data_IF_252604622615
#
_entry.id   IF_252604622615
#
_cell.length_a   1.000
_cell.length_b   1.000
_cell.length_c   1.000
_cell.angle_alpha   90.00
_cell.angle_beta   90.00
_cell.angle_gamma   90.00
#
_symmetry.space_group_name_H-M   'P 1'
#
loop_
_entity.id
_entity.type
_entity.pdbx_description
1 polymer ?
#
# COMPACT_ATOMS: atom_id res chain seq x y z
N UNK A 1 3.32 1.75 9.28
CA UNK A 1 4.58 1.05 8.81
C UNK A 1 4.88 -0.15 9.86
N UNK A 2 4.97 -0.02 11.40
CA UNK A 2 5.73 -0.59 12.25
C UNK A 2 4.33 -1.42 13.01
N UNK A 3 3.39 -1.65 13.00
CA UNK A 3 1.98 -2.07 12.86
C UNK A 3 1.98 -3.17 12.28
N UNK A 4 2.04 -2.99 10.99
CA UNK A 4 1.95 -3.76 9.50
C UNK A 4 3.19 -4.71 9.85
N UNK A 5 4.44 -4.73 10.25
CA UNK A 5 5.71 -5.36 10.48
C UNK A 5 5.51 -6.48 12.02
N UNK A 6 4.17 -6.11 12.69
CA UNK A 6 4.33 -6.94 13.53
C UNK A 6 3.57 -7.73 13.13
N UNK A 7 2.04 -7.34 12.58
CA UNK A 7 1.25 -8.86 12.41
C UNK A 7 1.72 -9.73 11.11
N UNK A 8 2.68 -9.03 10.29
CA UNK A 8 3.48 -9.66 9.10
C UNK A 8 4.96 -9.45 9.32
N UNK A 9 5.52 -10.43 9.98
CA UNK A 9 7.04 -10.40 10.28
C UNK A 9 7.97 -10.86 9.57
N UNK A 10 7.60 -11.12 8.14
CA UNK A 10 8.46 -11.53 6.71
C UNK A 10 8.25 -10.50 5.69
N UNK A 11 7.60 -9.07 6.44
CA UNK A 11 6.95 -7.88 5.13
C UNK A 11 8.40 -7.22 5.08
N UNK A 12 9.67 -7.40 6.15
CA UNK A 12 10.56 -6.17 5.77
C UNK A 12 11.65 -7.51 6.27
N UNK A 13 12.38 -8.55 5.61
CA UNK A 13 13.36 -8.99 6.33
C UNK A 13 14.73 -8.57 6.68
N UNK A 14 14.82 -9.38 7.66
CA UNK A 14 16.27 -8.47 8.96
C UNK A 14 17.62 -9.10 7.82
N UNK A 15 18.73 -8.29 8.23
CA UNK A 15 19.83 -8.63 7.73
C UNK A 15 20.50 -9.75 7.30
N UNK A 16 20.28 -10.79 8.36
CA UNK A 16 20.28 -11.54 7.97
C UNK A 16 20.02 -12.83 7.61
N UNK A 17 19.03 -11.96 7.34
CA UNK A 17 18.02 -13.55 5.96
C UNK A 17 17.92 -12.79 4.42
N UNK A 18 18.38 -11.38 4.39
CA UNK A 18 18.25 -10.45 3.20
C UNK A 18 19.12 -9.62 3.47
N UNK A 19 20.88 -9.89 3.29
CA UNK A 19 21.73 -8.99 2.84
C UNK A 19 21.24 -7.61 2.68
N UNK A 20 21.22 -7.33 1.15
CA UNK A 20 20.39 -6.29 0.71
C UNK A 20 18.83 -6.11 0.53
N UNK A 21 18.23 -4.88 0.87
CA UNK A 21 16.89 -4.56 0.55
C UNK A 21 17.09 -3.96 -0.40
N UNK A 22 15.78 -4.02 -1.28
CA UNK A 22 15.86 -2.97 -2.33
C UNK A 22 13.89 -2.82 -2.60
N UNK A 23 13.61 -1.26 -2.16
CA UNK A 23 12.21 -0.90 -1.79
C UNK A 23 11.52 0.21 -2.61
N UNK A 24 10.65 0.34 -3.06
CA UNK A 24 10.09 1.34 -3.86
C UNK A 24 8.83 2.06 -2.91
N UNK A 25 8.76 3.33 -2.97
CA UNK A 25 7.91 3.96 -1.78
C UNK A 25 7.04 5.21 -2.84
N UNK A 26 5.53 4.64 -3.15
CA UNK A 26 5.17 5.42 -4.14
C UNK A 26 3.35 6.02 -3.36
N UNK A 27 3.88 7.24 -4.21
CA UNK A 27 2.40 8.53 -3.16
C UNK A 27 3.49 8.45 -1.42
N UNK A 28 4.11 7.92 -1.24
CA UNK A 28 4.61 8.35 -0.17
C UNK A 28 6.23 8.92 -0.09
N UNK A 29 6.47 10.38 -0.12
CA UNK A 29 7.56 10.63 -0.27
C UNK A 29 8.63 10.18 0.92
N UNK A 30 9.94 10.33 1.14
CA UNK A 30 10.59 10.03 2.25
C UNK A 30 10.34 10.20 3.38
N UNK A 31 9.46 9.58 4.46
CA UNK A 31 8.09 9.44 4.85
C UNK A 31 8.21 8.51 6.44
N UNK A 32 7.44 8.30 7.37
CA UNK A 32 7.46 7.15 8.16
C UNK A 32 7.13 5.68 8.00
N UNK A 33 7.06 5.44 6.75
CA UNK A 33 6.99 4.00 5.90
C UNK A 33 8.57 3.61 5.86
N UNK A 34 9.37 4.47 5.49
CA UNK A 34 10.69 4.84 4.53
C UNK A 34 11.69 4.41 6.04
N UNK A 35 11.48 5.67 6.92
CA UNK A 35 12.07 5.24 8.39
C UNK A 35 11.63 4.08 8.92
N UNK A 36 10.71 3.46 9.01
CA UNK A 36 10.73 2.80 9.88
C UNK A 36 11.15 1.19 9.31
N UNK A 37 11.09 1.26 8.02
CA UNK A 37 11.69 -0.07 7.14
C UNK A 37 13.23 0.11 7.61
N UNK A 38 13.99 1.18 7.20
CA UNK A 38 15.66 1.81 7.70
C UNK A 38 15.72 1.20 9.18
N UNK A 39 14.89 1.90 10.07
CA UNK A 39 15.25 1.31 11.64
C UNK A 39 14.75 0.05 11.86
N UNK A 40 13.78 -0.80 11.07
CA UNK A 40 13.94 -2.15 11.58
C UNK A 40 15.33 -3.08 10.90
N UNK A 41 15.72 -2.56 9.73
CA UNK A 41 16.89 -3.05 8.70
C UNK A 41 18.60 -2.58 9.97
N UNK A 42 18.33 -1.74 10.57
CA UNK A 42 19.58 -1.20 11.52
C UNK A 42 19.17 -2.02 12.79
N UNK A 43 18.19 -2.20 13.20
CA UNK A 43 18.09 -2.85 14.97
C UNK A 43 19.17 -4.35 15.06
N UNK A 44 19.51 -4.81 14.48
CA UNK A 44 20.01 -5.80 14.21
C UNK A 44 22.00 -5.78 13.69
N UNK A 45 21.99 -4.77 13.54
CA UNK A 45 23.62 -4.50 13.22
C UNK A 45 24.24 -4.25 14.76
N UNK A 46 23.60 -3.72 15.74
CA UNK A 46 24.08 -3.51 16.88
C UNK A 46 23.87 -4.67 18.00
N UNK A 47 22.89 -6.22 17.80
CA UNK A 47 23.29 -6.99 18.85
C UNK A 47 24.55 -7.80 18.14
N UNK A 48 24.56 -7.55 17.03
CA UNK A 48 26.01 -8.52 16.58
C UNK A 48 26.87 -7.71 16.97
N UNK A 49 27.07 -6.54 17.17
CA UNK A 49 28.82 -5.93 18.01
C UNK A 49 28.62 -6.19 19.15
N UNK A 50 27.19 -6.52 20.19
CA UNK A 50 27.25 -6.39 21.54
C UNK A 50 27.25 -7.82 22.18
N UNK A 51 27.79 -9.04 21.42
CA UNK A 51 27.85 -10.09 22.01
C UNK A 51 29.51 -10.19 21.69
N UNK A 52 30.25 -10.14 23.01
CA UNK A 52 31.67 -10.75 22.72
C UNK A 52 32.24 -11.99 21.92
N UNK A 53 33.04 -11.57 20.85
CA UNK A 53 33.92 -12.22 20.14
C UNK A 53 35.35 -11.18 20.41
N UNK A 54 36.21 -11.41 21.07
CA UNK A 54 37.48 -10.87 21.01
C UNK A 54 38.11 -11.63 20.29
N UNK A 55 39.17 -10.80 19.60
CA UNK A 55 40.17 -11.21 18.94
C UNK A 55 40.28 -12.03 17.38
N UNK A 56 39.70 -11.11 16.45
CA UNK A 56 40.02 -11.55 14.81
C UNK A 56 40.46 -9.49 14.56
N UNK A 57 42.13 -9.57 14.71
CA UNK A 57 42.95 -8.73 14.12
C UNK A 57 42.52 -8.37 12.90
N UNK A 58 41.82 -7.76 11.45
CA UNK A 58 41.71 -7.82 10.12
C UNK A 58 43.05 -7.45 9.64
N UNK A 59 44.13 -8.17 9.16
CA UNK A 59 44.54 -7.61 8.57
C UNK A 59 44.04 -6.66 7.16
N UNK A 60 44.63 -5.40 7.33
CA UNK A 60 44.86 -4.30 6.32
C UNK A 60 45.34 -4.96 4.87
N UNK A 61 44.38 -5.19 4.21
CA UNK A 61 43.91 -5.60 2.61
C UNK A 61 43.21 -4.62 2.15
N UNK A 62 43.88 -3.66 1.38
CA UNK A 62 43.23 -2.29 0.99
C UNK A 62 41.87 -2.90 -0.35
N UNK A 63 41.00 -3.70 -0.52
CA UNK A 63 40.14 -3.80 -1.44
C UNK A 63 38.69 -3.26 -0.73
N UNK A 64 38.00 -2.44 -1.64
CA UNK A 64 37.19 -1.14 -1.30
C UNK A 64 36.29 -2.62 -1.74
N UNK A 65 35.55 -3.57 -0.49
CA UNK A 65 34.33 -4.39 -0.87
C UNK A 65 33.51 -2.75 0.00
N UNK A 66 32.73 -2.56 -0.94
CA UNK A 66 31.65 -1.73 -0.25
C UNK A 66 30.72 -2.93 -0.07
N UNK A 67 30.26 -3.06 1.14
CA UNK A 67 29.50 -3.90 1.67
C UNK A 67 27.71 -3.57 0.73
N UNK A 68 27.06 -4.36 0.32
CA UNK A 68 25.92 -4.41 -0.16
C UNK A 68 25.01 -3.59 0.96
N UNK A 69 24.80 -2.27 -0.04
CA UNK A 69 23.95 -1.30 1.30
C UNK A 69 21.97 -1.33 0.52
N UNK A 70 21.49 -1.63 1.76
CA UNK A 70 20.05 -1.56 1.36
C UNK A 70 19.84 -0.28 0.59
N UNK A 71 18.73 -0.02 -0.19
CA UNK A 71 18.34 0.84 -1.30
C UNK A 71 16.94 1.03 -1.29
N UNK A 72 16.62 2.29 -1.65
CA UNK A 72 14.86 2.42 -1.39
C UNK A 72 15.01 3.47 -2.65
N UNK A 73 13.92 3.90 -3.36
CA UNK A 73 13.31 4.37 -4.15
C UNK A 73 12.35 5.08 -3.73
N UNK A 74 11.67 6.37 -4.17
CA UNK A 74 10.62 6.86 -4.15
C UNK A 74 10.08 7.83 -5.38
N UNK A 75 8.61 7.51 -4.96
CA UNK A 75 8.16 9.19 -6.00
C UNK A 75 6.87 9.34 -5.38
N UNK A 76 6.35 10.70 -5.33
CA UNK A 76 5.73 11.91 -4.99
C UNK A 76 5.42 13.02 -5.53
N UNK A 77 4.32 13.30 -5.15
CA UNK A 77 3.61 14.67 -5.79
C UNK A 77 4.99 16.26 -5.36
N UNK A 78 5.24 16.18 -6.46
CA UNK A 78 6.28 17.64 -6.64
C UNK A 78 5.85 18.86 -6.21
N UNK A 79 5.78 18.68 -4.70
CA UNK A 79 5.50 19.53 -3.18
C UNK A 79 5.89 21.07 -3.70
N UNK A 80 4.94 22.41 -3.79
CA UNK A 80 5.67 23.56 -3.32
C UNK A 80 6.63 23.66 -2.16
N UNK A 81 7.52 25.10 -2.68
CA UNK A 81 9.34 25.13 -1.75
C UNK A 81 8.65 24.27 -0.32
N UNK A 82 7.82 24.91 0.29
CA UNK A 82 7.86 24.83 2.03
C UNK A 82 7.99 23.26 2.20
N UNK A 83 7.12 22.23 1.65
CA UNK A 83 6.85 21.06 2.12
C UNK A 83 8.32 20.23 1.15
N UNK A 84 8.54 20.79 0.67
CA UNK A 84 10.53 20.30 -0.01
C UNK A 84 11.72 20.22 1.00
N UNK A 85 11.33 21.36 2.32
CA UNK A 85 12.14 21.80 3.52
C UNK A 85 11.45 20.81 4.73
N UNK A 86 10.51 20.03 4.53
CA UNK A 86 10.15 18.35 5.49
C UNK A 86 10.70 17.60 4.72
N UNK A 87 10.75 17.47 3.48
CA UNK A 87 11.37 16.23 3.12
C UNK A 87 12.73 16.21 3.14
N UNK A 88 13.67 17.13 3.04
CA UNK A 88 14.94 17.42 3.50
C UNK A 88 14.78 16.92 4.64
N UNK A 89 14.09 17.72 5.40
CA UNK A 89 14.25 17.36 7.37
C UNK A 89 14.41 15.81 7.27
N UNK A 90 13.47 15.04 7.06
CA UNK A 90 13.10 13.48 7.31
C UNK A 90 14.40 12.70 6.38
N UNK A 91 15.12 13.51 5.71
CA UNK A 91 16.37 12.47 4.84
C UNK A 91 17.13 13.25 5.91
N UNK A 92 17.61 14.18 6.14
CA UNK A 92 18.55 14.77 7.24
C UNK A 92 18.55 13.38 8.60
N UNK A 93 17.50 13.46 8.92
CA UNK A 93 17.42 12.80 10.02
C UNK A 93 17.61 11.01 9.62
N UNK A 94 17.54 10.35 8.45
CA UNK A 94 17.70 9.66 8.09
C UNK A 94 18.94 9.56 7.68
N UNK A 95 20.20 10.57 7.38
CA UNK A 95 21.55 10.24 7.74
C UNK A 95 22.07 10.59 9.13
N UNK A 96 21.30 10.86 9.77
CA UNK A 96 21.95 11.08 11.45
C UNK A 96 21.97 10.18 12.08
N UNK A 97 20.92 8.68 11.74
CA UNK A 97 20.83 7.31 11.97
C UNK A 97 21.74 6.41 11.95
N UNK A 98 22.87 6.69 11.09
CA UNK A 98 23.45 5.36 10.39
C UNK A 98 24.98 4.63 10.77
N UNK A 99 25.00 3.39 11.22
CA UNK A 99 25.77 2.72 11.33
C UNK A 99 26.04 1.58 10.28
N UNK A 100 25.47 1.82 8.89
CA UNK A 100 25.58 1.17 7.78
C UNK A 100 25.27 1.93 6.12
N UNK A 101 25.42 2.49 5.56
CA UNK A 101 25.27 2.56 4.25
C UNK A 101 24.01 2.37 3.84
N UNK A 102 23.05 3.47 3.37
CA UNK A 102 21.81 3.43 2.98
C UNK A 102 21.47 4.32 1.58
N UNK A 103 21.30 3.46 0.78
CA UNK A 103 21.29 4.50 -0.64
C UNK A 103 19.78 4.93 -0.84
N UNK A 104 19.45 6.25 -1.20
CA UNK A 104 17.97 6.52 -1.76
C UNK A 104 17.89 7.42 -2.53
N UNK A 105 16.80 7.24 -3.47
CA UNK A 105 16.48 8.17 -4.30
C UNK A 105 15.28 8.64 -4.46
N UNK A 106 15.07 9.42 -4.66
CA UNK A 106 13.50 10.44 -5.05
C UNK A 106 13.54 10.61 -6.38
N UNK A 107 12.43 10.78 -7.68
CA UNK A 107 12.06 10.86 -8.79
C UNK A 107 10.49 11.68 -8.47
N UNK A 108 10.42 12.31 -9.55
CA UNK A 108 9.28 13.17 -9.95
C UNK A 108 8.65 12.75 -11.01
N UNK A 109 8.83 11.91 -12.03
CA UNK A 109 8.12 11.56 -13.39
C UNK A 109 8.79 12.24 -14.24
N UNK A 110 8.29 12.31 -15.48
CA UNK A 110 8.72 12.64 -16.80
C UNK A 110 8.45 14.44 -16.50
N UNK A 111 7.42 14.37 -16.20
CA UNK A 111 6.93 16.19 -16.34
C UNK A 111 7.42 16.53 -14.99
N UNK A 112 7.85 15.62 -13.88
CA UNK A 112 8.69 16.50 -12.71
C UNK A 112 7.34 16.58 -11.46
N UNK A 113 6.17 16.73 -11.96
CA UNK A 113 4.75 16.66 -11.07
C UNK A 113 4.52 15.84 -10.05
N UNK A 114 5.28 14.28 -10.35
CA UNK A 114 5.47 13.35 -9.41
C UNK A 114 4.06 12.60 -9.13
N UNK A 115 2.84 13.12 -10.25
CA UNK A 115 1.86 12.51 -10.63
C UNK A 115 1.93 10.82 -11.23
N UNK A 116 1.56 10.00 -10.20
CA UNK A 116 1.81 8.94 -11.29
C UNK A 116 0.50 8.44 -11.46
N UNK A 117 -1.10 9.27 -11.58
CA UNK A 117 -2.02 9.08 -12.49
C UNK A 117 -1.51 9.47 -13.57
N UNK A 118 -0.28 10.08 -13.88
CA UNK A 118 0.42 9.89 -15.49
C UNK A 118 1.01 8.82 -15.97
N UNK A 119 0.79 8.37 -16.64
CA UNK A 119 1.17 6.98 -17.39
C UNK A 119 2.83 7.21 -17.75
N UNK A 120 3.00 8.71 -18.62
CA UNK A 120 4.63 8.69 -18.59
C UNK A 120 5.26 8.93 -17.18
N UNK A 121 4.69 9.68 -16.41
CA UNK A 121 5.66 9.44 -15.30
C UNK A 121 5.95 8.09 -14.37
N UNK A 122 5.03 7.16 -14.62
CA UNK A 122 4.85 5.92 -14.49
C UNK A 122 6.32 5.19 -15.07
N UNK A 123 6.45 4.91 -16.36
CA UNK A 123 7.28 4.40 -17.56
C UNK A 123 8.70 5.35 -17.14
N UNK A 124 8.57 6.30 -16.83
CA UNK A 124 10.25 7.24 -15.99
C UNK A 124 10.41 6.76 -14.97
N UNK A 125 9.22 6.38 -13.67
CA UNK A 125 10.09 6.08 -12.78
C UNK A 125 10.55 4.96 -12.78
N UNK A 126 9.89 3.75 -13.36
CA UNK A 126 9.55 2.48 -13.62
C UNK A 126 11.09 2.35 -14.51
N UNK A 127 11.46 3.06 -15.00
CA UNK A 127 12.83 2.87 -16.17
C UNK A 127 14.01 3.74 -15.41
N UNK A 128 14.08 4.36 -14.60
CA UNK A 128 14.86 4.94 -14.03
C UNK A 128 15.06 3.91 -12.79
N UNK A 129 14.13 3.50 -11.87
CA UNK A 129 14.49 2.27 -11.33
C UNK A 129 15.27 1.07 -11.76
N UNK A 130 14.88 0.72 -12.42
CA UNK A 130 15.74 -0.34 -13.06
C UNK A 130 17.01 -0.04 -13.73
N UNK A 131 17.14 1.14 -14.01
CA UNK A 131 18.39 1.45 -14.72
C UNK A 131 19.41 1.92 -13.47
N UNK A 132 18.68 2.15 -11.92
CA UNK A 132 19.89 2.32 -11.32
C UNK A 132 20.10 1.05 -10.48
N UNK A 133 19.22 0.12 -10.76
CA UNK A 133 19.53 -1.30 -10.18
C UNK A 133 19.96 -2.30 -10.95
N UNK A 134 20.42 -2.11 -12.05
CA UNK A 134 20.69 -2.71 -13.01
C UNK A 134 19.70 -4.45 -13.37
N UNK A 135 18.48 -3.46 -13.29
CA UNK A 135 17.17 -4.78 -13.64
C UNK A 135 16.75 -5.20 -12.54
N UNK A 136 17.01 -5.26 -11.33
CA UNK A 136 16.93 -6.37 -10.20
C UNK A 136 15.74 -5.30 -9.68
N UNK A 137 14.69 -6.26 -9.60
CA UNK A 137 13.16 -5.14 -9.34
C UNK A 137 13.25 -5.21 -7.05
N UNK A 138 12.16 -4.83 -6.81
CA UNK A 138 11.99 -4.39 -5.56
C UNK A 138 11.62 -5.56 -4.61
N UNK A 139 11.86 -5.40 -3.35
CA UNK A 139 11.19 -6.60 -2.53
C UNK A 139 10.13 -6.36 -1.41
N UNK A 140 10.19 -5.09 -1.62
CA UNK A 140 9.59 -4.60 -0.81
C UNK A 140 8.55 -3.39 -2.03
N UNK A 141 7.03 -2.92 -2.18
CA UNK A 141 7.04 -1.94 -2.83
C UNK A 141 5.77 -1.45 -1.56
N UNK A 142 5.58 -0.29 -1.09
CA UNK A 142 5.04 0.72 -0.26
C UNK A 142 4.53 1.79 -0.73
N UNK A 143 2.85 1.52 -0.58
CA UNK A 143 2.60 3.02 -1.14
C UNK A 143 0.60 3.88 0.08
N UNK A 144 1.53 5.36 0.19
CA UNK A 144 0.38 5.82 1.71
C UNK A 144 -0.14 7.00 0.64
N UNK A 145 -0.50 6.59 -0.72
CA UNK A 145 -1.12 8.37 -1.03
C UNK A 145 -2.69 8.44 -1.02
N UNK A 146 -2.52 9.39 -0.81
CA UNK A 146 -3.94 10.16 -0.42
C UNK A 146 -4.34 11.33 -1.04
N UNK A 147 -5.67 11.64 -1.62
CA UNK A 147 -5.67 13.19 -1.46
C UNK A 147 -7.02 13.57 -0.34
N UNK A 148 -7.28 15.25 -0.41
CA UNK A 148 -7.98 15.49 0.69
C UNK A 148 -9.43 15.44 0.29
N UNK A 149 -10.02 15.05 0.80
CA UNK A 149 -11.39 14.98 0.36
C UNK A 149 -12.04 15.16 1.14
N UNK A 150 -11.75 16.06 2.50
CA UNK A 150 -12.70 16.85 3.21
C UNK A 150 -13.59 17.09 3.22
N UNK A 151 -14.29 17.52 1.82
CA UNK A 151 -15.72 18.25 1.54
C UNK A 151 -16.16 17.09 1.49
N UNK A 152 -16.47 15.64 1.05
CA UNK A 152 -16.95 14.70 0.70
C UNK A 152 -16.50 13.45 0.78
N UNK A 153 -16.31 12.91 2.15
CA UNK A 153 -16.10 11.62 2.26
C UNK A 153 -16.74 10.34 1.57
N UNK A 154 -17.37 10.21 1.18
CA UNK A 154 -18.74 9.06 0.53
C UNK A 154 -18.07 9.08 -0.65
N UNK A 155 -17.14 9.82 -1.33
CA UNK A 155 -16.68 9.62 -2.91
C UNK A 155 -15.28 9.52 -2.96
N UNK A 156 -14.82 9.65 -1.61
CA UNK A 156 -13.72 8.80 -1.16
C UNK A 156 -12.74 7.65 -1.67
N UNK A 157 -13.97 6.85 -2.56
CA UNK A 157 -13.38 5.30 -2.66
C UNK A 157 -13.28 5.46 -4.44
N UNK A 158 -14.52 6.17 -4.79
CA UNK A 158 -14.22 6.96 -6.43
C UNK A 158 -13.05 7.47 -6.49
N UNK A 159 -13.06 8.59 -5.81
CA UNK A 159 -12.16 9.50 -6.03
C UNK A 159 -10.31 8.93 -6.08
N UNK A 160 -10.28 7.77 -5.48
CA UNK A 160 -8.82 7.22 -5.31
C UNK A 160 -8.83 5.95 -6.36
N UNK A 161 -9.46 5.63 -6.64
CA UNK A 161 -9.10 4.58 -7.87
C UNK A 161 -8.25 4.94 -8.93
N UNK A 162 -7.95 6.19 -9.50
CA UNK A 162 -6.91 6.13 -10.06
C UNK A 162 -5.82 6.36 -9.91
N UNK A 163 -5.62 6.68 -8.72
CA UNK A 163 -4.25 6.67 -7.18
C UNK A 163 -3.76 4.72 -7.32
N UNK A 164 -4.94 4.27 -6.94
CA UNK A 164 -4.67 2.66 -6.34
C UNK A 164 -4.63 2.00 -7.85
N UNK A 165 -5.20 2.21 -8.81
CA UNK A 165 -4.75 1.10 -9.72
C UNK A 165 -3.11 1.86 -10.72
N UNK A 166 -2.75 3.17 -10.42
CA UNK A 166 -1.57 3.45 -10.60
C UNK A 166 -0.67 3.07 -10.02
N UNK A 167 -0.93 2.95 -8.76
CA UNK A 167 0.14 2.03 -7.72
C UNK A 167 0.39 0.75 -7.88
N UNK A 168 -0.97 -0.11 -8.69
CA UNK A 168 -0.85 -1.32 -8.27
C UNK A 168 0.07 -1.77 -9.86
N UNK A 169 -0.35 -0.63 -11.03
CA UNK A 169 0.80 -1.04 -11.97
C UNK A 169 2.19 -0.58 -11.85
N UNK A 170 2.40 0.35 -11.19
CA UNK A 170 3.94 0.48 -10.85
C UNK A 170 4.48 -0.76 -9.64
N UNK A 171 3.68 -1.01 -9.26
CA UNK A 171 4.23 -2.15 -8.44
C UNK A 171 4.22 -3.51 -9.16
N UNK A 172 3.29 -4.03 -10.10
CA UNK A 172 3.39 -5.05 -11.44
C UNK A 172 4.75 -5.15 -11.58
N UNK A 173 5.14 -3.48 -12.41
CA UNK A 173 6.21 -3.39 -12.88
C UNK A 173 7.56 -3.42 -12.08
N UNK A 174 7.55 -3.08 -11.03
CA UNK A 174 8.67 -3.31 -10.37
C UNK A 174 8.80 -4.50 -8.98
N UNK A 175 7.96 -4.91 -8.70
CA UNK A 175 7.91 -6.10 -8.12
C UNK A 175 8.90 -7.39 -7.93
N UNK A 176 9.64 -7.72 -7.26
CA UNK A 176 10.62 -8.91 -7.57
C UNK A 176 9.82 -10.28 -6.67
N UNK A 177 10.24 -11.59 -7.99
CA UNK A 177 9.52 -12.28 -7.32
C UNK A 177 9.69 -12.81 -6.08
N UNK A 178 8.20 -13.47 -5.34
CA UNK A 178 8.07 -13.50 -3.78
C UNK A 178 8.18 -11.70 -3.07
N UNK A 179 8.24 -11.33 -3.85
CA UNK A 179 7.84 -9.67 -3.27
C UNK A 179 6.58 -9.06 -2.53
N UNK A 180 6.91 -8.89 -1.51
CA UNK A 180 5.44 -7.75 -0.88
C UNK A 180 4.88 -6.62 -1.22
N UNK A 181 4.23 -6.25 -1.33
CA UNK A 181 3.59 -5.03 -1.47
C UNK A 181 2.58 -4.63 -0.55
N UNK A 182 2.33 -3.33 0.07
CA UNK A 182 1.32 -2.85 1.07
C UNK A 182 0.85 -1.15 0.42
N UNK A 183 -0.36 -1.08 0.11
CA UNK A 183 -1.10 -0.31 -0.15
C UNK A 183 -1.71 0.64 0.45
N UNK A 184 -2.16 1.95 0.68
CA UNK A 184 -3.42 2.67 1.72
C UNK A 184 -4.87 2.43 0.37
N UNK A 185 -5.51 1.94 1.16
CA UNK A 185 -6.85 1.99 0.42
C UNK A 185 -7.64 2.54 1.33
N UNK A 186 -8.91 2.98 0.83
CA UNK A 186 -10.22 3.49 1.79
C UNK A 186 -11.88 2.21 1.73
N UNK A 187 -12.40 2.34 1.31
CA UNK A 187 -13.84 1.53 1.98
C UNK A 187 -13.42 0.86 0.11
N UNK A 188 -13.90 -0.17 -0.08
CA UNK A 188 -13.70 -1.36 -0.97
C UNK A 188 -15.42 -1.72 -1.12
N UNK A 189 -16.65 -0.73 -1.75
CA UNK A 189 -17.90 -1.05 -2.06
C UNK A 189 -17.98 -1.29 -3.49
N UNK A 190 -16.90 -0.53 -4.68
CA UNK A 190 -17.10 -0.40 -5.75
C UNK A 190 -16.95 -1.62 -6.84
N UNK A 191 -17.20 -1.58 -7.72
CA UNK A 191 -16.60 -2.56 -9.20
C UNK A 191 -15.32 -2.61 -9.43
N UNK A 192 -14.80 -1.24 -9.43
CA UNK A 192 -13.78 -1.06 -9.56
C UNK A 192 -12.34 -1.81 -8.56
N UNK A 193 -12.62 -1.02 -7.33
CA UNK A 193 -11.92 -1.32 -6.60
C UNK A 193 -11.82 -2.95 -6.26
N UNK A 194 -12.99 -3.67 -6.64
CA UNK A 194 -13.16 -5.34 -6.47
C UNK A 194 -12.51 -6.28 -7.70
N UNK A 195 -12.34 -5.28 -8.75
CA UNK A 195 -11.52 -5.63 -9.77
C UNK A 195 -9.99 -5.45 -9.88
N UNK A 196 -9.37 -4.26 -9.06
CA UNK A 196 -8.46 -4.06 -9.02
C UNK A 196 -7.87 -4.98 -7.72
N UNK A 197 -8.50 -5.56 -6.54
CA UNK A 197 -8.16 -6.44 -5.78
C UNK A 197 -8.01 -7.65 -5.98
N UNK A 198 -9.04 -8.18 -6.86
CA UNK A 198 -9.18 -9.35 -7.86
C UNK A 198 -7.73 -9.59 -8.68
N UNK A 199 -7.21 -8.63 -9.47
CA UNK A 199 -6.05 -8.83 -10.09
C UNK A 199 -4.79 -8.73 -9.22
N UNK A 200 -5.33 -8.13 -8.14
CA UNK A 200 -3.51 -8.21 -7.05
C UNK A 200 -3.76 -9.94 -6.84
N UNK A 201 -4.91 -10.39 -6.16
CA UNK A 201 -5.21 -12.12 -5.75
C UNK A 201 -4.50 -12.65 -6.95
N UNK A 202 -4.60 -12.37 -8.56
CA UNK A 202 -4.03 -12.90 -9.11
C UNK A 202 -2.56 -13.32 -9.38
N UNK A 203 -2.12 -11.45 -8.77
CA UNK A 203 -0.50 -11.53 -8.89
C UNK A 203 0.28 -12.13 -7.52
N UNK A 204 -0.40 -12.43 -6.46
CA UNK A 204 -0.05 -12.42 -5.17
C UNK A 204 -0.44 -13.91 -4.66
N UNK A 205 0.37 -14.53 -3.93
CA UNK A 205 0.06 -15.75 -3.06
C UNK A 205 -1.07 -15.62 -2.13
N UNK A 206 -0.74 -14.27 -1.37
CA UNK A 206 -1.66 -13.99 -0.29
C UNK A 206 -1.96 -12.24 -0.55
N UNK A 207 -3.44 -12.03 -0.02
CA UNK A 207 -3.83 -10.75 -0.29
C UNK A 207 -5.24 -10.35 0.72
N UNK A 208 -4.17 -9.83 1.55
CA UNK A 208 -5.19 -9.17 2.67
C UNK A 208 -5.05 -7.58 3.12
N UNK A 209 -6.77 -7.64 3.72
CA UNK A 209 -7.38 -6.13 3.72
C UNK A 209 -6.92 -6.11 5.54
N UNK A 210 -6.14 -5.17 5.68
CA UNK A 210 -5.78 -4.76 7.30
C UNK A 210 -6.69 -3.07 7.76
N UNK A 211 -7.46 -3.28 8.54
CA UNK A 211 -7.38 -1.96 9.09
C UNK A 211 -6.44 -1.95 10.33
N UNK A 212 -5.41 -0.91 10.40
CA UNK A 212 -4.14 -1.12 11.85
C UNK A 212 -5.35 -0.32 12.79
N UNK A 213 -4.70 -0.28 14.10
CA UNK A 213 -4.74 -0.08 15.51
C UNK A 213 -4.70 1.68 15.56
N UNK A 214 -3.58 1.83 14.82
CA UNK A 214 -2.95 3.37 15.01
C UNK A 214 -3.60 4.18 13.86
N UNK A 215 -4.86 3.83 12.74
CA UNK A 215 -5.39 4.65 12.27
C UNK A 215 -6.28 5.22 12.74
N UNK A 216 -7.23 6.00 12.52
CA UNK A 216 -8.51 6.69 13.08
C UNK A 216 -9.71 6.00 13.35
N UNK A 217 -10.03 6.23 14.68
CA UNK A 217 -11.33 5.03 14.54
C UNK A 217 -12.36 5.14 13.63
N UNK A 218 -12.57 6.21 13.51
CA UNK A 218 -14.23 6.90 12.53
C UNK A 218 -13.84 6.82 10.99
N UNK A 219 -12.46 6.89 10.60
CA UNK A 219 -11.71 6.71 9.25
C UNK A 219 -11.67 5.60 8.17
N UNK A 220 -12.37 5.83 7.08
CA UNK A 220 -12.16 4.22 5.94
C UNK A 220 -11.11 3.96 5.95
N UNK A 221 -10.18 4.30 6.17
CA UNK A 221 -8.35 3.53 6.15
C UNK A 221 -8.11 2.20 6.40
N UNK A 222 -7.47 1.62 5.23
CA UNK A 222 -6.83 0.34 5.64
C UNK A 222 -6.17 0.11 4.77
N UNK A 223 -5.07 -0.55 4.91
CA UNK A 223 -4.04 -1.55 4.06
C UNK A 223 -4.37 -2.83 3.52
N UNK A 224 -3.92 -2.50 2.10
CA UNK A 224 -4.02 -4.42 1.43
C UNK A 224 -2.55 -4.56 1.36
N UNK A 225 -2.28 -5.90 2.23
CA UNK A 225 -0.96 -6.25 2.41
C UNK A 225 -1.15 -7.34 1.50
N UNK A 226 -0.28 -7.86 0.24
CA UNK A 226 -0.10 -8.81 -0.68
C UNK A 226 1.64 -9.19 -0.74
N UNK A 227 1.52 -10.71 -0.76
CA UNK A 227 2.83 -11.23 -0.38
C UNK A 227 2.85 -12.46 -1.60
N UNK A 228 4.10 -12.14 -1.72
CA UNK A 228 4.56 -13.68 -2.82
C UNK A 228 4.40 -13.38 -4.17
N UNK A 229 4.63 -12.04 -4.72
CA UNK A 229 4.22 -11.57 -5.69
C UNK A 229 4.94 -12.85 -7.13
N UNK A 230 4.07 -13.51 -7.90
CA UNK A 230 4.38 -14.13 -8.86
C UNK A 230 5.27 -13.51 -9.57
N UNK A 231 4.42 -13.34 -10.90
CA UNK A 231 4.82 -13.11 -12.46
C UNK A 231 3.61 -12.26 -12.71
N UNK A 232 4.10 -10.77 -13.84
CA UNK A 232 3.38 -10.10 -14.65
C UNK A 232 3.47 -10.64 -16.26
N UNK A 233 2.49 -10.97 -16.82
CA UNK A 233 2.63 -11.53 -18.10
C UNK A 233 2.73 -10.26 -19.09
N UNK A 234 2.95 -10.22 -19.84
CA UNK A 234 3.42 -9.29 -20.77
C UNK A 234 2.41 -9.01 -21.63
N UNK A 235 1.23 -9.78 -21.85
CA UNK A 235 -0.43 -8.94 -22.00
C UNK A 235 -1.12 -8.63 -20.89
N UNK A 236 -0.87 -8.90 -19.62
CA UNK A 236 -1.72 -8.06 -19.14
C UNK A 236 -0.93 -7.08 -18.59
N UNK A 237 0.42 -6.84 -18.55
CA UNK A 237 0.94 -5.56 -18.70
C UNK A 237 0.73 -4.55 -19.37
N UNK A 238 0.94 -5.04 -21.00
CA UNK A 238 -0.03 -3.76 -22.07
C UNK A 238 -1.54 -3.88 -21.92
N UNK A 239 -2.33 -4.41 -21.29
CA UNK A 239 -3.54 -4.03 -20.84
C UNK A 239 -3.46 -2.79 -20.07
N UNK A 240 -3.03 -3.28 -18.51
CA UNK A 240 -3.07 -2.56 -17.59
C UNK A 240 -2.08 -0.87 -18.10
N UNK A 241 -1.56 -1.12 -18.84
CA UNK A 241 -0.81 0.15 -19.81
C UNK A 241 -2.01 1.39 -20.69
N UNK A 242 -2.51 -0.03 -21.22
CA UNK A 242 -3.77 0.76 -22.21
C UNK A 242 -4.70 1.42 -21.19
N UNK A 243 -5.04 0.30 -20.34
CA UNK A 243 -6.18 1.21 -19.64
C UNK A 243 -5.64 2.30 -18.58
N UNK A 244 -4.52 2.59 -18.00
CA UNK A 244 -3.82 3.81 -17.73
C UNK A 244 -3.71 5.20 -18.46
N UNK A 245 -3.50 4.83 -20.16
CA UNK A 245 -3.49 5.72 -20.98
C UNK A 245 -5.20 6.38 -20.91
N UNK A 246 -6.03 5.46 -21.10
CA UNK A 246 -7.54 5.81 -21.35
C UNK A 246 -7.73 6.41 -19.81
N UNK A 247 -7.37 6.44 -18.78
CA UNK A 247 -7.82 6.99 -17.94
C UNK A 247 -7.35 8.09 -17.61
N UNK A 248 -5.77 8.10 -17.82
CA UNK A 248 -5.18 9.66 -17.73
C UNK A 248 -6.05 10.37 -18.57
N UNK A 249 -6.34 10.17 -19.93
CA UNK A 249 -7.05 11.25 -21.20
C UNK A 249 -8.65 10.95 -20.44
N UNK A 250 -9.08 10.53 -19.76
CA UNK A 250 -10.79 10.64 -19.32
C UNK A 250 -10.28 11.90 -18.31
N UNK A 251 -9.53 11.63 -17.51
CA UNK A 251 -9.50 12.78 -16.18
C UNK A 251 -9.10 14.08 -16.64
N UNK A 252 -8.11 13.79 -17.77
CA UNK A 252 -7.74 15.37 -18.85
C UNK A 252 -9.12 16.00 -19.14
N UNK A 253 -9.82 15.18 -19.51
CA UNK A 253 -10.87 15.86 -20.18
C UNK A 253 -11.90 15.94 -19.06
N UNK A 254 -11.92 15.93 -17.95
CA UNK A 254 -13.05 16.22 -16.89
C UNK A 254 -13.99 14.65 -16.87
N UNK A 255 -13.71 13.75 -17.09
CA UNK A 255 -14.39 12.93 -16.78
C UNK A 255 -14.44 11.83 -16.06
N UNK A 256 -14.08 12.09 -14.57
CA UNK A 256 -13.93 11.10 -13.51
C UNK A 256 -14.65 10.15 -13.43
N UNK A 257 -15.79 10.22 -13.68
CA UNK A 257 -17.09 9.32 -13.59
C UNK A 257 -16.72 8.14 -14.71
N UNK A 258 -15.95 8.64 -15.85
CA UNK A 258 -15.79 7.09 -16.29
C UNK A 258 -14.80 6.07 -16.08
N UNK A 259 -14.19 6.60 -14.87
CA UNK A 259 -12.96 5.51 -14.84
C UNK A 259 -13.75 4.57 -14.04
N UNK A 260 -14.03 3.47 -14.62
CA UNK A 260 -14.82 2.23 -14.63
C UNK A 260 -13.85 1.01 -14.41
N UNK A 261 -13.91 0.34 -13.51
CA UNK A 261 -13.19 -1.24 -14.65
C UNK A 261 -14.22 -2.10 -14.03
N UNK A 262 -14.30 -3.18 -14.65
CA UNK A 262 -15.22 -4.60 -14.58
C UNK A 262 -14.73 -5.53 -15.22
N UNK A 263 -14.41 -6.67 -14.29
CA UNK A 263 -14.26 -8.14 -14.81
C UNK A 263 -14.93 -8.87 -13.80
N UNK A 264 -15.49 -10.22 -14.19
CA UNK A 264 -16.24 -11.06 -13.71
C UNK A 264 -15.54 -12.01 -12.68
N UNK A 265 -15.79 -11.83 -10.96
CA UNK A 265 -14.67 -12.14 -10.32
C UNK A 265 -15.28 -13.62 -9.73
N UNK A 266 -14.82 -14.12 -9.50
CA UNK A 266 -15.47 -15.71 -8.76
C UNK A 266 -16.36 -14.93 -7.59
N UNK A 267 -17.50 -15.88 -7.69
CA UNK A 267 -18.34 -15.76 -6.33
C UNK A 267 -17.71 -16.04 -4.62
N UNK A 268 -16.85 -17.19 -4.82
CA UNK A 268 -16.31 -17.15 -3.45
C UNK A 268 -15.41 -15.51 -2.69
N UNK A 269 -14.63 -15.11 -4.20
CA UNK A 269 -13.86 -13.83 -3.57
C UNK A 269 -14.97 -12.63 -3.74
N UNK A 270 -15.97 -12.51 -4.34
CA UNK A 270 -17.06 -11.71 -3.86
C UNK A 270 -17.41 -12.01 -2.77
N UNK A 271 -17.70 -12.77 -2.21
CA UNK A 271 -18.20 -13.43 -0.93
C UNK A 271 -17.59 -12.93 -0.15
N UNK A 272 -16.20 -13.10 0.51
CA UNK A 272 -15.08 -12.98 1.12
C UNK A 272 -14.82 -11.39 1.04
N UNK A 273 -14.87 -10.76 0.44
CA UNK A 273 -14.87 -9.13 0.16
C UNK A 273 -16.52 -8.55 0.39
N UNK A 274 -17.59 -9.04 0.79
CA UNK A 274 -18.47 -8.82 0.90
C UNK A 274 -18.57 -8.85 2.50
N UNK A 275 -18.22 -10.11 3.11
CA UNK A 275 -18.04 -10.73 4.66
C UNK A 275 -17.06 -9.40 5.31
N UNK A 276 -16.13 -9.30 4.60
CA UNK A 276 -15.01 -8.38 4.98
C UNK A 276 -15.40 -7.00 5.32
N UNK A 277 -16.04 -6.12 4.14
CA UNK A 277 -16.50 -5.17 4.10
C UNK A 277 -18.15 -4.57 5.33
N UNK A 278 -18.92 -5.88 5.18
CA UNK A 278 -20.02 -6.01 6.63
C UNK A 278 -19.26 -6.32 8.05
N UNK A 279 -18.61 -6.83 8.19
CA UNK A 279 -17.64 -6.32 9.59
C UNK A 279 -16.95 -4.95 9.94
N UNK A 280 -15.98 -4.66 8.79
CA UNK A 280 -15.35 -3.57 9.14
C UNK A 280 -16.40 -2.14 9.45
N UNK A 281 -17.54 -1.97 8.32
CA UNK A 281 -18.47 -1.16 8.27
C UNK A 281 -19.38 -1.42 9.66
N UNK A 282 -19.63 -2.42 10.03
CA UNK A 282 -20.28 -2.45 11.60
C UNK A 282 -19.20 -2.14 13.04
N UNK A 283 -17.67 -2.43 12.67
CA UNK A 283 -16.80 -1.58 13.40
C UNK A 283 -16.96 0.02 13.64
N UNK A 284 -16.60 0.34 12.23
CA UNK A 284 -16.50 1.62 12.00
C UNK A 284 -17.55 2.75 12.26
N UNK A 285 -19.05 1.68 12.32
CA UNK A 285 -20.22 2.54 12.67
C UNK A 285 -20.66 2.76 14.09
N UNK A 286 -19.67 1.49 15.20
CA UNK A 286 -19.69 1.64 16.55
C UNK A 286 -19.04 2.27 17.08
N UNK A 287 -17.98 2.59 16.48
CA UNK A 287 -16.83 3.75 16.69
C UNK A 287 -17.53 5.08 16.50
N UNK A 288 -17.83 5.38 15.31
CA UNK A 288 -18.90 6.41 15.22
C UNK A 288 -19.85 7.04 16.28
N UNK A 289 -20.80 6.07 16.68
CA UNK A 289 -21.81 5.99 17.50
C UNK A 289 -21.36 6.53 18.91
N UNK A 290 -20.45 5.94 19.45
CA UNK A 290 -19.32 6.19 20.55
C UNK A 290 -18.88 7.60 20.45
N UNK A 291 -17.80 7.88 19.39
CA UNK A 291 -17.47 8.91 19.26
C UNK A 291 -18.40 10.29 19.41
N UNK A 292 -19.48 10.18 18.39
CA UNK A 292 -20.79 11.14 18.98
C UNK A 292 -21.27 11.21 20.64
N UNK A 293 -21.41 9.66 21.24
CA UNK A 293 -22.19 9.52 22.43
C UNK A 293 -20.90 10.48 23.24
N UNK A 294 -19.58 10.11 23.18
CA UNK A 294 -18.14 11.03 24.27
C UNK A 294 -18.81 12.45 23.89
N UNK A 295 -18.78 13.17 22.77
CA UNK A 295 -18.96 14.11 21.96
C UNK A 295 -20.05 15.30 22.76
N UNK A 296 -21.40 14.72 22.86
CA UNK A 296 -22.53 15.09 23.69
C UNK A 296 -22.37 14.87 24.77
N UNK A 297 -21.68 14.07 25.40
CA UNK A 297 -21.58 13.75 26.80
C UNK A 297 -20.76 15.19 27.10
N UNK A 298 -19.65 15.98 26.46
CA UNK A 298 -19.07 16.94 27.03
C UNK A 298 -19.58 17.83 26.59
N UNK A 299 -20.73 18.51 26.16
CA UNK A 299 -21.55 19.10 26.07
C UNK A 299 -21.34 19.66 24.65
N UNK A 300 -20.32 19.72 24.20
CA UNK A 300 -20.36 19.93 22.54
C UNK A 300 -21.77 20.07 21.56
N UNK A 301 -21.58 20.70 21.22
CA UNK A 301 -23.01 20.98 20.03
C UNK A 301 -22.32 20.54 18.45
N UNK A 302 -21.84 19.17 19.02
CA UNK A 302 -22.12 18.51 17.36
C UNK A 302 -23.20 19.38 16.69
N UNK A 303 -22.97 20.08 15.67
CA UNK A 303 -24.08 20.38 14.49
C UNK A 303 -24.39 19.76 13.74
N UNK A 304 -25.03 18.39 14.43
CA UNK A 304 -26.12 17.25 13.59
C UNK A 304 -26.88 17.81 13.72
N UNK A 305 -27.81 18.78 13.17
CA UNK A 305 -29.00 19.40 13.33
C UNK A 305 -29.71 18.65 11.99
N UNK A 306 -30.27 17.51 12.17
CA UNK A 306 -31.19 16.88 12.24
C UNK A 306 -31.40 15.19 11.85
N UNK A 307 -32.30 14.41 12.83
CA UNK A 307 -32.47 13.26 12.75
C UNK A 307 -32.62 12.74 11.28
N UNK A 308 -33.05 13.47 10.25
CA UNK A 308 -32.75 12.84 8.88
C UNK A 308 -31.47 12.60 8.61
N UNK A 309 -30.33 13.35 9.16
CA UNK A 309 -28.79 12.97 8.56
C UNK A 309 -28.45 11.53 9.31
N UNK A 310 -28.41 11.57 10.30
CA UNK A 310 -28.84 10.49 11.06
C UNK A 310 -29.55 8.82 10.98
N UNK A 311 -30.64 9.13 10.02
CA UNK A 311 -31.55 8.10 9.46
C UNK A 311 -31.04 8.05 7.93
N UNK A 312 -30.34 8.74 7.46
CA UNK A 312 -29.51 8.74 6.04
C UNK A 312 -27.90 7.97 6.82
N UNK A 313 -27.32 8.46 7.72
CA UNK A 313 -26.26 7.39 7.86
C UNK A 313 -26.45 6.29 7.90
N UNK A 314 -27.87 5.77 8.80
CA UNK A 314 -28.24 4.24 9.31
C UNK A 314 -29.03 3.91 7.64
N UNK A 315 -29.50 5.02 6.87
CA UNK A 315 -29.90 4.00 5.68
C UNK A 315 -28.69 3.95 4.64
N UNK A 316 -27.73 4.66 4.74
CA UNK A 316 -26.44 4.01 3.59
C UNK A 316 -26.01 2.77 4.41
N UNK A 317 -25.79 2.84 5.55
CA UNK A 317 -25.40 1.52 6.46
C UNK A 317 -26.26 0.17 5.89
N UNK A 318 -27.23 0.40 6.74
CA UNK A 318 -28.36 -0.14 6.03
C UNK A 318 -28.84 -0.65 5.04
N UNK A 319 -28.44 -0.10 3.54
CA UNK A 319 -28.35 -0.18 2.20
C UNK A 319 -27.25 -1.10 1.98
N UNK A 320 -26.08 -0.54 2.52
CA UNK A 320 -24.55 -1.40 2.40
C UNK A 320 -24.65 -2.97 3.22
N UNK A 321 -24.96 -2.51 4.10
CA UNK A 321 -25.40 -4.22 5.30
C UNK A 321 -26.42 -5.30 4.09
N UNK A 322 -27.87 -4.43 3.88
CA UNK A 322 -28.56 -5.30 3.14
C UNK A 322 -27.99 -5.91 1.67
N UNK A 323 -26.81 -5.21 1.51
CA UNK A 323 -26.36 -6.16 0.40
C UNK A 323 -25.37 -6.98 0.88
N UNK A 324 -25.19 -7.39 1.90
CA UNK A 324 -24.04 -8.37 2.43
C UNK A 324 -24.82 -9.29 3.94
N UNK A 325 -25.48 -10.03 3.85
CA UNK A 325 -25.63 -11.18 4.48
C UNK A 325 -24.91 -12.27 4.14
N UNK A 326 -24.17 -12.98 4.67
CA UNK A 326 -24.17 -13.65 6.23
C UNK A 326 -22.86 -14.47 6.23
N UNK A 327 -22.18 -13.71 7.65
CA UNK A 327 -21.11 -14.85 8.47
C UNK A 327 -20.17 -15.01 7.56
N UNK A 328 -18.53 -14.45 8.56
CA UNK A 328 -17.21 -14.89 8.36
C UNK A 328 -16.97 -16.12 7.83
N UNK A 329 -15.78 -16.49 7.00
CA UNK A 329 -15.02 -17.24 6.92
C UNK A 329 -13.75 -17.02 6.32
N UNK A 330 -12.69 -16.29 6.71
CA UNK A 330 -11.06 -17.10 6.33
C UNK A 330 -10.98 -17.76 4.43
N UNK A 331 -10.79 -16.99 3.92
CA UNK A 331 -10.87 -17.98 2.71
C UNK A 331 -9.79 -18.79 2.37
N UNK A 332 -8.79 -19.30 3.10
CA UNK A 332 -7.90 -20.36 3.35
C UNK A 332 -8.83 -21.73 3.79
N UNK A 333 -9.35 -21.47 4.58
CA UNK A 333 -11.00 -22.67 5.35
C UNK A 333 -11.28 -23.05 4.46
N UNK A 334 -11.69 -22.37 3.75
CA UNK A 334 -12.87 -23.08 2.47
C UNK A 334 -12.54 -23.64 1.45
N UNK A 335 -11.15 -23.14 0.83
CA UNK A 335 -10.69 -23.88 -0.34
C UNK A 335 -10.51 -25.15 0.45
N UNK A 336 -9.97 -25.70 2.08
CA UNK A 336 -10.13 -26.69 2.56
C UNK A 336 -10.64 -27.40 2.90
N UNK A 337 -11.75 -26.85 2.68
CA UNK A 337 -13.20 -28.20 2.93
C UNK A 337 -14.22 -28.16 1.47
N UNK A 338 -13.81 -27.51 0.04
CA UNK A 338 -13.94 -27.94 -0.74
C UNK A 338 -13.72 -28.79 -1.42
N UNK A 339 -12.61 -29.52 -1.40
CA UNK A 339 -11.68 -30.34 -1.79
C UNK A 339 -11.22 -29.86 -3.76
N UNK A 340 -11.10 -28.50 -3.66
CA UNK A 340 -10.56 -27.66 -5.04
C UNK A 340 -8.82 -28.09 -4.58
N UNK A 341 -8.09 -28.65 -5.83
CA UNK A 341 -7.10 -29.20 -5.64
C UNK A 341 -6.13 -28.01 -5.76
N UNK A 342 -5.47 -27.69 -4.56
CA UNK A 342 -4.36 -26.63 -4.89
C UNK A 342 -3.26 -27.57 -5.80
N UNK A 343 -3.31 -27.06 -7.00
CA UNK A 343 -2.80 -27.63 -7.86
C UNK A 343 -1.10 -27.81 -7.49
N UNK A 344 -0.54 -29.00 -7.46
CA UNK A 344 0.88 -29.76 -7.48
C UNK A 344 1.41 -30.05 -8.46
N UNK A 345 2.16 -29.77 -9.22
CA UNK A 345 2.66 -30.41 -10.93
C UNK A 345 1.31 -29.75 -11.53
N UNK A 346 1.71 -28.61 -12.75
CA UNK A 346 2.25 -28.87 -14.16
C UNK A 346 3.25 -27.70 -14.58
N UNK A 347 4.16 -27.65 -15.22
CA UNK A 347 5.26 -26.62 -15.29
C UNK A 347 5.37 -24.95 -15.03
#
# INVERSE_FOLDING_TARGET
>A
MWELMQMFPGLVPLVATKPKLLSAHICEGPGGFVEAVCMRRSQHVEKARGFGMQDFTPDMDSTSNKEASDCWFAITLAVPGSQKDCMKMQMSRLKENRSKSVEGYVHYGADKSGDITNPNNISSFVEFVLEKTCGEKMHLITGDGAFDVSEDFSSQEQSHAHLFFSEILIAARLQSAGGALVLKIFDCFTEATWTMLFILASLYTTVEIVRLRTSRVCNSERFVVAQGFRLLSKGLEEKLMSISRAWHQCTKDGLQAALKMYMPCPLPFLEALGEGNAAIASDQSTSILHAVSVAEDMGEKLSFAHASQQKSILSILRRKMKTMELRRVNALTICKALNIPLASSVL
#
